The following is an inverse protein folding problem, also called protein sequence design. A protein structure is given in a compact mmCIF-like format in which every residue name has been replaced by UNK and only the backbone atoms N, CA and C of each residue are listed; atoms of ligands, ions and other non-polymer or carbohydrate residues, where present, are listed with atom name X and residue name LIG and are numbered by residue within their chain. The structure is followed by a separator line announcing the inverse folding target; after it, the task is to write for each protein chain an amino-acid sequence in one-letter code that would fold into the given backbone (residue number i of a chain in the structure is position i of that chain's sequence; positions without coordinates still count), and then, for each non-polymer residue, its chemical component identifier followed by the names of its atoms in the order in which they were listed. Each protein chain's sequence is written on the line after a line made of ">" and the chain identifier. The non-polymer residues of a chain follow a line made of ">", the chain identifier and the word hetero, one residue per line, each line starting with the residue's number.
data_IF_098979802162
#
_entry.id   IF_098979802162
#
_cell.length_a   1.000
_cell.length_b   1.000
_cell.length_c   1.000
_cell.angle_alpha   90.00
_cell.angle_beta   90.00
_cell.angle_gamma   90.00
#
_symmetry.space_group_name_H-M   'P 1'
#
loop_
_entity.id
_entity.type
_entity.pdbx_description
1 polymer ?
#
# COMPACT_ATOMS: atom_id res chain seq x y z
N UNK A 1 15.64 -11.79 3.53
CA UNK A 1 14.71 -10.82 2.30
C UNK A 1 14.15 -9.72 3.44
N UNK A 2 14.16 -8.45 2.81
CA UNK A 2 13.52 -7.42 4.12
C UNK A 2 11.97 -7.69 4.29
N UNK A 3 11.60 -7.06 5.22
CA UNK A 3 10.19 -7.49 5.26
C UNK A 3 9.69 -6.44 4.44
N UNK A 4 8.12 -6.62 4.32
CA UNK A 4 7.39 -6.06 3.05
C UNK A 4 7.18 -4.83 3.34
N UNK A 5 7.37 -3.61 4.69
CA UNK A 5 7.21 -2.61 5.38
C UNK A 5 8.56 -2.14 4.94
N UNK A 6 9.69 -2.37 5.38
CA UNK A 6 10.98 -2.36 4.68
C UNK A 6 11.03 -1.76 3.34
N UNK A 7 10.68 -3.32 2.60
CA UNK A 7 10.57 -3.19 0.84
C UNK A 7 10.04 -2.01 0.43
N UNK A 8 8.38 -1.92 1.20
CA UNK A 8 7.72 -0.70 0.59
C UNK A 8 8.83 0.77 0.91
N UNK A 9 9.03 0.93 1.82
CA UNK A 9 9.98 2.04 2.71
C UNK A 9 10.88 2.76 1.40
N UNK A 10 11.83 1.16 1.09
CA UNK A 10 12.79 1.29 0.36
C UNK A 10 12.51 1.49 -1.21
N UNK A 11 11.25 1.06 -1.40
CA UNK A 11 11.00 1.71 -2.94
C UNK A 11 9.96 2.86 -2.37
N UNK A 12 9.86 3.70 -1.61
CA UNK A 12 9.49 5.25 -1.77
C UNK A 12 10.41 6.02 -1.91
N UNK A 13 11.83 5.60 -1.76
CA UNK A 13 13.26 6.30 -1.20
C UNK A 13 13.88 6.28 -2.83
N UNK A 14 13.62 4.92 -3.38
CA UNK A 14 14.05 5.24 -4.69
C UNK A 14 13.50 5.30 -6.02
N UNK A 15 11.66 5.79 -5.74
CA UNK A 15 11.34 7.22 -6.53
C UNK A 15 11.52 8.61 -6.22
N UNK A 16 11.96 8.94 -4.71
CA UNK A 16 12.70 10.06 -4.72
C UNK A 16 13.59 10.21 -5.30
N UNK A 17 14.22 9.56 -5.34
CA UNK A 17 16.07 9.46 -6.06
C UNK A 17 15.77 9.60 -7.73
N UNK A 18 14.93 8.60 -8.08
CA UNK A 18 14.35 9.01 -9.67
C UNK A 18 13.66 10.16 -10.20
N UNK A 19 12.69 10.56 -9.20
CA UNK A 19 11.71 12.02 -9.38
C UNK A 19 11.87 12.72 -8.44
N UNK A 20 13.55 13.63 -8.19
CA UNK A 20 13.53 14.72 -7.22
C UNK A 20 13.13 15.97 -7.32
N UNK A 21 12.14 16.39 -7.94
CA UNK A 21 11.80 17.31 -7.55
C UNK A 21 9.75 17.16 -7.58
N UNK A 22 8.72 17.98 -7.76
CA UNK A 22 7.84 17.75 -7.15
C UNK A 22 7.34 16.91 -5.72
N UNK A 23 8.19 16.75 -4.62
CA UNK A 23 7.77 16.40 -3.16
C UNK A 23 7.71 17.03 -1.84
N UNK A 24 7.13 18.45 -2.38
CA UNK A 24 7.18 19.08 -0.94
C UNK A 24 5.39 18.58 -0.49
N UNK A 25 5.07 19.27 0.66
CA UNK A 25 4.00 18.39 1.75
C UNK A 25 2.70 18.43 0.97
N UNK A 26 2.14 19.23 0.08
CA UNK A 26 1.37 19.53 -0.34
C UNK A 26 0.86 18.71 -1.89
N UNK A 27 2.23 18.44 -2.59
CA UNK A 27 2.11 17.66 -3.75
C UNK A 27 2.08 16.35 -3.43
N UNK A 28 2.53 16.25 -2.24
CA UNK A 28 2.45 14.73 -1.64
C UNK A 28 1.27 14.33 -1.14
N UNK A 29 0.57 15.02 -0.80
CA UNK A 29 -1.26 15.17 -0.27
C UNK A 29 -1.87 15.20 -1.84
N UNK A 30 -1.87 15.52 -2.63
CA UNK A 30 -2.09 15.97 -3.88
C UNK A 30 -1.94 14.80 -4.86
N UNK A 31 -1.17 13.67 -4.63
CA UNK A 31 -0.45 12.61 -5.33
C UNK A 31 -1.41 11.73 -4.13
N UNK A 32 -1.55 11.65 -3.14
CA UNK A 32 -2.29 10.72 -2.24
C UNK A 32 -3.90 11.08 -2.77
N UNK A 33 -4.27 11.94 -3.29
CA UNK A 33 -5.45 12.35 -3.60
C UNK A 33 -5.77 12.12 -5.08
N UNK A 34 -5.02 12.16 -5.64
CA UNK A 34 -4.77 11.69 -7.06
C UNK A 34 -5.14 10.09 -7.42
N UNK A 35 -4.25 9.12 -6.53
CA UNK A 35 -4.11 7.76 -6.52
C UNK A 35 -5.12 7.18 -5.75
N UNK A 36 -5.60 8.13 -4.34
CA UNK A 36 -6.97 7.01 -4.27
C UNK A 36 -8.08 7.62 -4.96
N UNK A 37 -8.79 8.46 -5.66
CA UNK A 37 -9.48 8.47 -7.14
C UNK A 37 -9.50 7.72 -7.98
N UNK A 38 -8.35 7.04 -8.50
CA UNK A 38 -7.29 6.08 -9.28
C UNK A 38 -8.15 4.76 -8.59
N UNK A 39 -7.50 4.19 -7.35
CA UNK A 39 -7.79 3.42 -6.73
C UNK A 39 -9.64 3.29 -6.96
N UNK A 40 -10.40 4.12 -6.25
CA UNK A 40 -11.81 3.85 -6.25
C UNK A 40 -11.92 4.15 -7.38
N UNK A 41 -11.48 4.49 -8.18
CA UNK A 41 -12.05 3.85 -10.11
C UNK A 41 -12.47 2.71 -10.77
N UNK A 42 -10.70 2.16 -10.32
CA UNK A 42 -10.22 0.37 -10.64
C UNK A 42 -11.49 -0.12 -9.57
N UNK A 43 -11.96 0.03 -8.59
CA UNK A 43 -12.53 -0.77 -7.59
C UNK A 43 -13.92 -0.57 -8.02
N UNK A 44 -14.46 0.72 -9.11
CA UNK A 44 -15.33 1.23 -9.58
C UNK A 44 -16.05 -0.09 -10.66
N UNK A 45 -14.62 -0.19 -11.25
CA UNK A 45 -14.75 -1.27 -12.49
C UNK A 45 -14.93 -2.46 -12.29
N UNK A 46 -14.25 -3.01 -10.95
CA UNK A 46 -14.36 -4.53 -10.33
C UNK A 46 -15.32 -4.58 -10.04
N UNK A 47 -16.28 -3.80 -9.68
CA UNK A 47 -17.85 -4.27 -9.44
C UNK A 47 -18.60 -4.05 -10.23
N UNK A 48 -18.20 -4.02 -11.38
CA UNK A 48 -19.17 -3.41 -13.00
C UNK A 48 -19.66 -2.53 -12.81
N UNK A 49 -19.99 -1.14 -12.14
CA UNK A 49 -20.34 -0.02 -11.64
C UNK A 49 -20.37 0.75 -12.91
N UNK A 50 -21.31 1.38 -13.07
CA UNK A 50 -21.15 2.63 -14.21
C UNK A 50 -21.28 2.14 -15.89
N UNK A 51 -20.50 2.64 -16.63
CA UNK A 51 -20.17 2.34 -18.21
C UNK A 51 -18.46 1.89 -18.29
N UNK A 52 -17.87 1.63 -17.29
CA UNK A 52 -16.35 1.30 -17.23
C UNK A 52 -16.33 0.01 -17.34
N UNK A 53 -16.98 -0.73 -17.48
CA UNK A 53 -16.93 -1.98 -18.30
C UNK A 53 -17.02 -2.33 -20.04
N UNK A 54 -17.96 -1.58 -20.23
CA UNK A 54 -18.12 -0.98 -21.31
C UNK A 54 -17.17 -0.33 -22.26
N UNK A 55 -16.70 0.54 -21.32
CA UNK A 55 -15.43 1.49 -22.08
C UNK A 55 -13.98 0.96 -22.04
N UNK A 56 -13.85 0.20 -20.91
CA UNK A 56 -12.62 -0.03 -20.70
C UNK A 56 -12.05 -1.89 -21.11
N UNK A 57 -13.14 -2.41 -21.08
CA UNK A 57 -12.76 -4.14 -21.06
C UNK A 57 -13.31 -4.84 -20.05
N UNK A 58 -13.29 -5.99 -19.69
CA UNK A 58 -13.16 -6.53 -18.39
C UNK A 58 -12.30 -6.16 -17.18
N UNK A 59 -12.48 -6.49 -15.95
CA UNK A 59 -11.75 -6.32 -14.78
C UNK A 59 -10.66 -6.71 -15.12
N UNK A 60 -9.82 -5.96 -14.70
CA UNK A 60 -7.83 -6.64 -14.62
C UNK A 60 -7.70 -6.39 -13.11
N UNK A 61 -6.78 -7.41 -12.43
CA UNK A 61 -6.50 -8.29 -10.86
C UNK A 61 -5.31 -6.66 -10.86
N UNK A 62 -4.43 -7.09 -12.25
CA UNK A 62 -2.86 -6.17 -12.07
C UNK A 62 -2.83 -4.91 -11.88
N UNK A 63 -4.39 -4.16 -12.67
CA UNK A 63 -4.53 -2.90 -12.66
C UNK A 63 -5.24 -2.46 -11.02
N UNK A 64 -5.94 -3.18 -10.25
CA UNK A 64 -6.11 -2.61 -9.19
C UNK A 64 -4.43 -3.23 -8.23
N UNK A 65 -4.04 -3.84 -7.96
CA UNK A 65 -2.74 -3.88 -7.31
C UNK A 65 -2.27 -2.86 -7.31
N UNK A 66 -2.04 -2.29 -8.50
CA UNK A 66 -1.01 -1.04 -9.03
C UNK A 66 -2.05 0.23 -8.34
N UNK A 67 -3.45 -0.06 -8.58
CA UNK A 67 -3.63 1.81 -7.41
C UNK A 67 -3.50 1.39 -6.25
N UNK A 68 -3.89 -0.25 -5.64
CA UNK A 68 -3.59 -0.09 -4.38
C UNK A 68 -1.97 0.19 -4.02
N UNK A 69 -1.21 -0.13 -4.70
CA UNK A 69 0.68 -0.06 -4.65
C UNK A 69 0.80 1.42 -4.72
N UNK A 70 0.29 2.27 -5.61
CA UNK A 70 0.28 3.43 -5.47
C UNK A 70 -0.29 4.47 -4.55
N UNK A 71 -1.48 3.87 -3.86
CA UNK A 71 -1.88 4.73 -2.55
C UNK A 71 -0.71 4.67 -1.52
N UNK A 72 -0.22 3.02 -1.37
CA UNK A 72 0.44 2.81 -0.20
C UNK A 72 1.59 3.72 -0.28
N UNK A 73 2.53 3.92 -1.30
CA UNK A 73 3.54 4.39 -1.71
C UNK A 73 3.26 6.18 -1.56
N UNK A 74 2.42 6.98 -1.58
CA UNK A 74 1.73 7.94 -1.30
C UNK A 74 1.56 8.23 0.40
N UNK A 75 1.23 7.63 0.54
CA UNK A 75 0.71 7.75 1.88
C UNK A 75 2.46 7.06 2.92
N UNK A 76 2.71 6.05 2.63
CA UNK A 76 4.02 6.02 3.27
C UNK A 76 5.32 7.27 2.77
N UNK A 77 5.36 7.46 1.32
CA UNK A 77 5.81 9.34 1.15
C UNK A 77 5.55 10.23 1.85
N UNK A 78 4.28 10.17 2.25
CA UNK A 78 4.41 11.56 3.64
C UNK A 78 4.86 10.73 4.94
N UNK A 79 4.75 9.61 5.09
CA UNK A 79 5.64 9.82 6.36
C UNK A 79 6.88 9.94 6.61
N UNK A 80 7.73 9.31 5.41
CA UNK A 80 8.75 9.62 5.27
C UNK A 80 9.15 11.26 5.00
N UNK A 81 8.49 12.04 4.40
CA UNK A 81 8.68 13.71 4.42
C UNK A 81 9.10 14.17 5.90
N UNK A 82 8.00 13.61 6.69
CA UNK A 82 7.99 13.91 8.21
C UNK A 82 9.00 12.93 9.21
N UNK A 83 9.74 12.54 8.59
CA UNK A 83 10.27 11.54 9.37
C UNK A 83 9.66 10.67 10.96
N UNK A 84 8.41 10.33 10.14
CA UNK A 84 7.52 9.48 10.83
C UNK A 84 7.38 8.19 10.47
N UNK A 85 8.25 7.28 9.85
CA UNK A 85 8.24 6.25 9.43
C UNK A 85 8.50 4.84 10.25
N UNK A 86 9.47 5.49 10.88
CA UNK A 86 9.68 4.28 12.30
C UNK A 86 8.33 4.57 13.78
N UNK A 87 7.59 5.90 13.78
CA UNK A 87 6.92 5.41 14.29
C UNK A 87 5.08 5.09 13.81
N UNK A 88 5.06 5.08 12.28
CA UNK A 88 4.31 4.64 11.47
C UNK A 88 4.72 2.62 11.58
N UNK A 89 5.93 2.30 11.59
CA UNK A 89 6.01 1.15 11.87
C UNK A 89 5.75 0.67 13.37
N UNK A 90 5.70 1.39 14.18
CA UNK A 90 5.48 1.46 15.36
C UNK A 90 3.99 1.16 16.05
N UNK A 91 3.54 1.71 15.36
CA UNK A 91 1.80 1.59 15.15
C UNK A 91 1.35 0.69 14.81
N UNK A 92 1.70 0.06 13.57
CA UNK A 92 1.40 -0.94 12.57
C UNK A 92 1.28 -1.97 13.65
N UNK A 93 2.77 -1.98 14.08
CA UNK A 93 2.72 -3.52 15.12
C UNK A 93 1.90 -3.34 16.19
N UNK A 94 2.20 -2.27 17.19
CA UNK A 94 0.91 -1.81 18.07
C UNK A 94 -0.69 -2.19 17.91
N UNK A 95 -1.24 -2.07 16.77
CA UNK A 95 -1.99 -2.34 16.01
C UNK A 95 -2.29 -3.77 15.82
N UNK A 96 -1.54 -4.59 15.61
CA UNK A 96 -1.64 -5.71 15.23
C UNK A 96 -1.27 -6.86 16.47
N UNK A 97 -0.70 -6.10 17.36
CA UNK A 97 -0.67 -6.94 18.85
C UNK A 97 -2.28 -6.88 19.35
N UNK A 98 -2.69 -5.60 19.61
CA UNK A 98 -4.11 -5.50 19.57
C UNK A 98 -5.24 -6.13 19.32
N UNK A 99 -5.30 -6.40 18.33
CA UNK A 99 -6.08 -7.18 18.07
C UNK A 99 -6.06 -8.99 18.00
N UNK A 100 -4.47 -9.41 18.49
CA UNK A 100 -4.12 -10.58 18.72
C UNK A 100 -4.72 -10.77 19.71
N UNK A 101 -4.61 -9.84 20.68
CA UNK A 101 -5.04 -9.75 22.07
C UNK A 101 -6.34 -9.61 22.19
N UNK A 102 -6.69 -9.32 21.77
CA UNK A 102 -8.64 -9.04 21.18
C UNK A 102 -8.61 -10.43 20.30
N UNK A 103 -8.31 -11.28 20.14
CA UNK A 103 -9.01 -12.74 19.40
C UNK A 103 -9.30 -12.47 17.87
N UNK A 104 -9.37 -11.31 17.82
CA UNK A 104 -9.42 -10.55 15.93
C UNK A 104 -8.81 -11.09 15.03
N UNK A 105 -7.40 -11.46 15.34
CA UNK A 105 -5.91 -12.51 15.02
C UNK A 105 -5.54 -13.42 15.09
N UNK A 106 -5.68 -14.58 14.04
CA UNK A 106 -4.78 -15.87 14.81
C UNK A 106 -3.52 -15.62 14.71
N UNK A 107 -2.48 -15.69 16.25
CA UNK A 107 -1.45 -15.58 16.03
C UNK A 107 -1.10 -16.53 15.14
N UNK A 108 0.43 -16.11 14.47
CA UNK A 108 0.36 -16.92 13.24
C UNK A 108 1.26 -18.14 13.97
N UNK A 109 0.78 -20.00 13.54
CA UNK A 109 1.20 -21.00 14.67
C UNK A 109 2.46 -21.15 14.45
N UNK A 110 3.40 -21.21 15.52
CA UNK A 110 4.86 -21.98 15.58
C UNK A 110 5.05 -23.17 14.42
N UNK A 111 5.15 -23.06 13.71
CA UNK A 111 5.54 -24.32 12.61
C UNK A 111 5.00 -24.15 11.37
N UNK A 112 4.79 -22.87 10.65
CA UNK A 112 4.54 -22.91 9.35
C UNK A 112 5.46 -22.52 8.36
N UNK A 113 6.38 -22.74 8.33
CA UNK A 113 7.31 -22.16 7.45
C UNK A 113 8.66 -23.17 6.97
N UNK A 114 7.93 -24.68 7.08
CA UNK A 114 8.74 -26.03 6.11
C UNK A 114 8.04 -26.50 4.86
N UNK A 115 8.01 -25.73 3.92
CA UNK A 115 7.67 -26.63 2.11
C UNK A 115 8.40 -26.10 1.59
N UNK A 116 9.62 -26.84 1.51
CA UNK A 116 11.12 -26.37 0.56
C UNK A 116 10.79 -27.82 0.09
N UNK A 117 10.90 -28.08 -1.53
CA UNK A 117 11.13 -28.97 -2.10
C UNK A 117 10.44 -30.29 -2.00
N UNK A 118 9.57 -30.15 -3.71
CA UNK A 118 9.55 -31.63 -4.86
C UNK A 118 9.72 -30.52 -6.01
#
# INVERSE_FOLDING_TARGET
>A
MPDTFTALVATVHALKIRFPDHNGPFERVTRLAEESGELAAAVNHAEGTGIKVAKHGPFDPAHLVKEVMDVLRAAVGIAAHYGVVDDLRTAITDHYQRHVALGLIEAPHPGGDQHGDR
#
